data_IF_501956811249
#
_entry.id   IF_501956811249
#
_cell.length_a   1.000
_cell.length_b   1.000
_cell.length_c   1.000
_cell.angle_alpha   90.00
_cell.angle_beta   90.00
_cell.angle_gamma   90.00
#
_symmetry.space_group_name_H-M   'P 1'
#
loop_
_entity.id
_entity.type
_entity.pdbx_description
1 polymer ?
#
# COMPACT_ATOMS: atom_id res chain seq x y z
N UNK A 1 -14.34 -32.48 -27.46
CA UNK A 1 -14.31 -31.48 -26.31
C UNK A 1 -13.88 -30.17 -26.74
N UNK A 2 -14.20 -28.97 -27.02
CA UNK A 2 -14.40 -28.29 -27.73
C UNK A 2 -13.24 -27.42 -27.34
N UNK A 3 -12.60 -26.52 -28.49
CA UNK A 3 -11.25 -25.91 -28.55
C UNK A 3 -11.84 -24.32 -28.14
N UNK A 4 -12.98 -24.31 -27.98
CA UNK A 4 -13.73 -22.45 -27.74
C UNK A 4 -13.32 -22.46 -25.85
N UNK A 5 -13.34 -23.14 -24.97
CA UNK A 5 -12.89 -23.63 -23.67
C UNK A 5 -11.56 -22.71 -22.96
N UNK A 6 -10.85 -23.09 -23.62
CA UNK A 6 -9.42 -22.79 -23.03
C UNK A 6 -8.90 -21.61 -23.76
N UNK A 7 -9.54 -20.53 -24.09
CA UNK A 7 -9.13 -19.48 -24.22
C UNK A 7 -10.20 -18.29 -23.08
N UNK A 8 -10.75 -19.00 -22.35
CA UNK A 8 -11.91 -18.10 -20.99
C UNK A 8 -10.30 -18.37 -19.93
N UNK A 9 -10.08 -19.41 -19.90
CA UNK A 9 -9.27 -19.50 -18.77
C UNK A 9 -8.15 -18.96 -18.75
N UNK A 10 -7.08 -18.25 -20.00
CA UNK A 10 -6.06 -17.72 -19.57
C UNK A 10 -6.69 -16.48 -19.49
N UNK A 11 -7.61 -15.17 -19.59
CA UNK A 11 -7.95 -13.80 -19.06
C UNK A 11 -8.53 -14.02 -18.08
N UNK A 12 -8.56 -14.79 -16.94
CA UNK A 12 -8.97 -14.39 -15.68
C UNK A 12 -7.90 -14.46 -14.94
N UNK A 13 -6.47 -14.39 -14.85
CA UNK A 13 -5.15 -14.54 -14.62
C UNK A 13 -4.51 -12.93 -14.44
N UNK A 14 -4.95 -12.31 -15.32
CA UNK A 14 -3.85 -11.52 -15.73
C UNK A 14 -4.13 -9.67 -14.88
N UNK A 15 -5.02 -9.65 -14.58
CA UNK A 15 -6.20 -8.75 -13.90
C UNK A 15 -5.22 -8.46 -12.29
N UNK A 16 -4.63 -9.64 -11.92
CA UNK A 16 -3.82 -9.63 -10.34
C UNK A 16 -2.65 -9.12 -10.50
N UNK A 17 -2.10 -9.83 -11.76
CA UNK A 17 -0.59 -9.46 -11.49
C UNK A 17 0.02 -7.65 -11.79
N UNK A 18 -0.26 -7.21 -11.96
CA UNK A 18 -0.45 -5.65 -12.13
C UNK A 18 -0.46 -4.69 -10.91
N UNK A 19 -0.81 -5.34 -9.38
CA UNK A 19 -1.11 -4.84 -8.56
C UNK A 19 0.17 -5.19 -7.22
N UNK A 20 0.79 -6.15 -7.61
CA UNK A 20 1.65 -6.82 -6.89
C UNK A 20 3.06 -5.74 -6.93
N UNK A 21 3.41 -4.91 -6.08
CA UNK A 21 4.77 -4.41 -5.70
C UNK A 21 5.84 -5.22 -5.81
N UNK A 22 6.65 -4.63 -6.44
CA UNK A 22 8.11 -5.22 -6.67
C UNK A 22 8.91 -5.16 -5.33
N UNK A 23 9.98 -5.42 -5.10
CA UNK A 23 10.50 -6.09 -3.74
C UNK A 23 11.39 -4.24 -3.51
N UNK A 24 11.76 -3.20 -4.08
CA UNK A 24 12.13 -2.38 -4.19
C UNK A 24 11.02 -1.33 -3.74
N UNK A 25 10.13 -1.09 -4.35
CA UNK A 25 9.07 -0.61 -4.14
C UNK A 25 8.50 -1.44 -2.35
N UNK A 26 8.18 -2.22 -1.96
CA UNK A 26 8.09 -2.52 -0.66
C UNK A 26 8.94 -2.25 -0.13
N UNK A 27 10.38 -2.32 -0.25
CA UNK A 27 11.32 -1.40 1.03
C UNK A 27 11.32 -0.07 0.95
N UNK A 28 11.01 0.54 -0.31
CA UNK A 28 10.51 2.30 -0.11
C UNK A 28 9.53 2.42 1.01
N UNK A 29 8.65 2.03 0.54
CA UNK A 29 7.28 2.21 1.39
C UNK A 29 7.73 1.59 2.83
N UNK A 30 8.30 0.67 2.86
CA UNK A 30 8.19 -0.03 4.19
C UNK A 30 9.94 0.92 5.05
N UNK A 31 10.46 1.74 4.84
CA UNK A 31 11.48 2.62 4.88
C UNK A 31 10.77 3.92 5.44
N UNK A 32 9.64 4.82 4.43
CA UNK A 32 8.81 5.90 4.52
C UNK A 32 7.68 5.29 6.03
N UNK A 33 7.47 4.17 5.89
CA UNK A 33 6.35 3.71 6.98
C UNK A 33 6.93 3.68 8.41
N UNK A 34 8.41 2.95 8.31
CA UNK A 34 9.52 3.28 9.59
C UNK A 34 9.77 4.44 9.76
N UNK A 35 9.82 5.80 9.06
CA UNK A 35 10.39 6.92 9.52
C UNK A 35 9.13 7.15 10.37
N UNK A 36 8.09 7.25 9.69
CA UNK A 36 6.92 7.76 11.13
C UNK A 36 5.97 7.20 12.00
N UNK A 37 6.64 5.80 12.27
CA UNK A 37 6.47 4.37 13.30
C UNK A 37 7.74 4.99 14.61
N UNK A 38 7.51 5.95 14.83
CA UNK A 38 8.72 6.64 15.89
C UNK A 38 8.62 5.36 16.82
N UNK A 39 7.59 4.54 17.34
CA UNK A 39 7.99 3.67 18.57
C UNK A 39 7.72 2.72 17.64
N UNK A 40 7.91 1.69 17.07
CA UNK A 40 8.44 0.43 16.04
C UNK A 40 7.10 -0.13 16.82
N UNK A 41 6.16 0.01 16.49
CA UNK A 41 5.00 -0.78 16.94
C UNK A 41 4.85 -1.59 15.42
N UNK A 42 5.60 -1.73 14.31
CA UNK A 42 4.92 -1.53 13.11
C UNK A 42 3.06 -1.30 13.07
N UNK A 43 3.12 -0.55 13.73
CA UNK A 43 1.56 0.58 13.14
C UNK A 43 2.18 2.00 13.61
N UNK A 44 1.13 3.16 12.49
CA UNK A 44 1.48 4.26 13.13
C UNK A 44 -0.12 4.45 13.52
N UNK A 45 0.11 5.22 14.54
CA UNK A 45 -1.16 5.30 15.40
C UNK A 45 -1.31 6.90 15.12
N UNK A 46 -2.79 7.16 15.72
CA UNK A 46 -3.23 8.59 15.36
C UNK A 46 -2.34 9.81 15.34
N UNK A 47 -2.04 10.10 16.79
CA UNK A 47 -0.86 10.66 16.85
C UNK A 47 0.50 10.90 15.92
N UNK A 48 0.88 9.54 15.71
CA UNK A 48 2.51 9.66 14.80
C UNK A 48 1.47 10.04 13.26
N UNK A 49 0.12 9.53 12.61
CA UNK A 49 -0.06 9.79 11.42
C UNK A 49 -0.34 11.56 11.24
N UNK A 50 -0.68 12.83 12.52
CA UNK A 50 -0.83 13.99 12.37
C UNK A 50 0.69 14.25 12.67
N UNK A 51 1.49 13.73 13.27
CA UNK A 51 2.81 14.62 13.15
C UNK A 51 3.20 14.12 11.61
N UNK A 52 3.48 13.42 11.09
CA UNK A 52 3.22 13.00 9.48
C UNK A 52 2.77 13.66 8.53
N UNK A 53 1.45 13.90 8.41
CA UNK A 53 1.02 14.58 7.77
C UNK A 53 1.47 16.33 7.76
N UNK A 54 1.45 16.73 9.32
CA UNK A 54 2.18 17.80 9.72
C UNK A 54 3.11 18.27 8.83
N UNK A 55 4.74 17.01 8.74
CA UNK A 55 5.63 16.99 8.02
C UNK A 55 5.99 17.19 6.55
N UNK A 56 4.60 16.44 6.22
CA UNK A 56 4.35 16.72 4.71
C UNK A 56 3.74 18.08 4.55
N UNK A 57 3.28 18.98 4.62
CA UNK A 57 2.56 20.36 4.83
C UNK A 57 1.00 20.44 5.11
N UNK A 58 0.53 18.98 4.87
CA UNK A 58 -1.17 19.01 5.17
C UNK A 58 -1.51 19.21 6.76
N UNK A 59 -2.44 20.13 7.07
CA UNK A 59 -2.99 20.30 8.41
C UNK A 59 -4.28 19.55 8.57
N UNK A 60 -4.18 18.16 9.37
CA UNK A 60 -5.09 17.06 9.75
C UNK A 60 -6.77 17.81 10.84
N UNK A 61 -7.40 18.11 9.78
CA UNK A 61 -8.64 18.15 10.39
C UNK A 61 -8.90 17.84 11.79
N UNK A 62 -9.22 17.89 12.36
CA UNK A 62 -9.94 17.72 14.04
C UNK A 62 -11.27 17.00 13.64
N UNK A 63 -11.81 15.64 13.58
CA UNK A 63 -13.21 15.19 13.58
C UNK A 63 -13.62 16.01 14.87
N UNK A 64 -15.09 17.08 14.43
CA UNK A 64 -15.68 17.84 15.41
C UNK A 64 -16.73 16.68 16.28
#
# INVERSE_FOLDING_TARGET
MNRKNQNMIRSANTRNKRNELNDEQKLEIKEAFDLFDTNGTGRIDAKELKVAMRALGFEPKKED
#
